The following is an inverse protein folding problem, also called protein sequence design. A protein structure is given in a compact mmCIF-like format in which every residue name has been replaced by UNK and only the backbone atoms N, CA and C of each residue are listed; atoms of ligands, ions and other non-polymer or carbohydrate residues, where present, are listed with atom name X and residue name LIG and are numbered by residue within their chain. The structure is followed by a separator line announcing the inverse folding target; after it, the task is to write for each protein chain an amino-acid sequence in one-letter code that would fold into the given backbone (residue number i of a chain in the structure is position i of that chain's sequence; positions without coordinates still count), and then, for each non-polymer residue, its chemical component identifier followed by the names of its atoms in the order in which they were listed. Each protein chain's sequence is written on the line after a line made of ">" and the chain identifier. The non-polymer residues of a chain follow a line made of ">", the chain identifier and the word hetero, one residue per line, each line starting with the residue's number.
data_IF_026158826113
#
_entry.id   IF_026158826113
#
_cell.length_a   1.000
_cell.length_b   1.000
_cell.length_c   1.000
_cell.angle_alpha   90.00
_cell.angle_beta   90.00
_cell.angle_gamma   90.00
#
_symmetry.space_group_name_H-M   'P 1'
#
loop_
_entity.id
_entity.type
_entity.pdbx_description
1 polymer ?
#
# COMPACT_ATOMS: atom_id res chain seq x y z
N UNK A 1 3.99 42.88 -14.10
CA UNK A 1 4.83 41.71 -14.23
C UNK A 1 4.04 40.76 -13.03
N UNK A 2 3.68 39.65 -13.39
CA UNK A 2 3.08 39.03 -11.85
C UNK A 2 4.01 38.33 -11.49
N UNK A 3 4.55 37.64 -9.98
CA UNK A 3 5.51 37.33 -9.44
C UNK A 3 5.38 36.67 -9.31
N UNK A 4 5.97 35.32 -9.83
CA UNK A 4 6.25 33.95 -9.95
C UNK A 4 6.25 33.52 -7.99
N UNK A 5 4.99 32.98 -7.72
CA UNK A 5 4.69 32.54 -6.47
C UNK A 5 5.92 31.28 -6.42
N UNK A 6 6.70 30.93 -5.74
CA UNK A 6 7.01 29.39 -5.85
C UNK A 6 6.35 28.75 -5.43
N UNK A 7 6.13 26.95 -6.41
CA UNK A 7 5.39 26.20 -6.38
C UNK A 7 6.29 25.62 -5.31
N UNK A 8 5.51 24.95 -3.89
CA UNK A 8 6.04 24.30 -2.84
C UNK A 8 6.18 23.01 -3.47
N UNK A 9 6.98 22.60 -4.01
CA UNK A 9 7.48 21.27 -4.71
C UNK A 9 7.74 20.51 -3.50
N UNK A 10 6.98 20.02 -2.28
CA UNK A 10 7.84 19.21 -1.24
C UNK A 10 8.16 18.28 -1.90
N UNK A 11 9.51 18.07 -2.29
CA UNK A 11 9.77 16.58 -2.88
C UNK A 11 11.40 16.91 -2.74
N UNK A 12 12.13 15.82 -2.81
CA UNK A 12 13.53 15.46 -2.81
C UNK A 12 14.08 15.64 -4.24
N UNK A 13 14.88 16.75 -4.67
CA UNK A 13 14.92 16.60 -6.04
C UNK A 13 15.96 15.40 -6.34
N UNK A 14 15.32 14.75 -6.44
CA UNK A 14 16.08 13.49 -7.34
C UNK A 14 15.32 12.69 -8.47
N UNK A 15 16.18 12.30 -9.04
CA UNK A 15 15.56 11.40 -10.41
C UNK A 15 14.82 10.48 -10.30
N UNK A 16 13.38 10.67 -11.22
CA UNK A 16 12.45 9.79 -10.87
C UNK A 16 12.63 7.99 -10.84
N UNK A 17 13.63 8.33 -11.92
CA UNK A 17 13.77 6.54 -12.10
C UNK A 17 14.50 6.18 -10.73
N UNK A 18 15.77 6.86 -10.19
CA UNK A 18 16.66 6.34 -9.11
C UNK A 18 15.21 6.19 -8.23
N UNK A 19 14.14 7.04 -8.02
CA UNK A 19 13.26 6.92 -6.98
C UNK A 19 12.31 5.25 -6.93
N UNK A 20 12.18 5.22 -8.50
CA UNK A 20 11.54 3.76 -8.81
C UNK A 20 12.16 2.76 -8.24
N UNK A 21 13.63 3.07 -8.93
CA UNK A 21 14.54 1.73 -8.47
C UNK A 21 14.80 0.97 -7.44
N UNK A 22 14.54 2.43 -6.29
CA UNK A 22 14.64 2.45 -4.59
C UNK A 22 13.37 1.52 -4.58
N UNK A 23 12.59 2.08 -5.01
CA UNK A 23 11.14 1.28 -4.36
C UNK A 23 11.01 -0.36 -4.83
N UNK A 24 11.45 -0.30 -6.16
CA UNK A 24 11.86 -2.41 -6.80
C UNK A 24 12.32 -2.74 -5.68
N UNK A 25 13.54 -2.47 -5.62
CA UNK A 25 14.45 -3.09 -4.87
C UNK A 25 14.34 -3.60 -3.29
N UNK A 26 13.31 -2.57 -2.71
CA UNK A 26 12.75 -2.68 -1.69
C UNK A 26 11.76 -3.57 -1.20
N UNK A 27 10.65 -3.38 -1.94
CA UNK A 27 9.56 -4.41 -2.49
C UNK A 27 9.89 -5.51 -3.01
N UNK A 28 10.96 -6.06 -3.48
CA UNK A 28 10.81 -7.00 -4.44
C UNK A 28 11.90 -7.62 -3.39
N UNK A 29 12.60 -7.21 -2.46
CA UNK A 29 13.17 -7.98 -1.28
C UNK A 29 12.05 -8.29 -0.39
N UNK A 30 11.16 -7.33 0.07
CA UNK A 30 10.11 -7.66 1.03
C UNK A 30 9.28 -8.79 0.44
N UNK A 31 9.23 -9.10 -0.97
CA UNK A 31 8.61 -10.06 -1.73
C UNK A 31 9.26 -11.62 -1.47
N UNK A 32 10.56 -11.50 -1.58
CA UNK A 32 11.41 -12.97 -1.87
C UNK A 32 11.80 -13.23 -0.38
N UNK A 33 11.55 -12.37 0.65
CA UNK A 33 12.13 -12.70 2.02
C UNK A 33 11.09 -13.70 2.85
N UNK A 34 9.26 -12.93 2.45
CA UNK A 34 8.26 -13.36 2.88
C UNK A 34 7.92 -14.99 2.54
N UNK A 35 8.86 -15.54 1.65
CA UNK A 35 8.90 -17.40 0.72
C UNK A 35 9.17 -17.97 2.15
N UNK A 36 10.35 -17.40 3.29
CA UNK A 36 11.18 -18.18 4.24
C UNK A 36 10.84 -19.05 4.82
N UNK A 37 9.37 -19.10 5.72
CA UNK A 37 9.36 -19.66 6.81
C UNK A 37 7.52 -21.00 6.29
N UNK A 38 7.51 -21.81 4.84
CA UNK A 38 6.73 -22.51 4.67
C UNK A 38 7.29 -23.31 3.48
N UNK A 39 7.57 -25.07 3.64
CA UNK A 39 7.72 -25.82 2.86
C UNK A 39 9.15 -25.79 2.26
N UNK A 40 9.76 -26.31 2.60
CA UNK A 40 10.99 -27.44 2.26
C UNK A 40 11.09 -28.93 2.75
N UNK A 41 10.29 -29.75 2.05
CA UNK A 41 10.36 -31.29 2.52
C UNK A 41 10.78 -31.89 1.28
N UNK A 42 12.42 -31.91 1.06
CA UNK A 42 12.50 -32.65 0.20
C UNK A 42 14.84 -32.33 -0.01
N UNK A 43 15.26 -33.46 0.75
CA UNK A 43 16.96 -33.66 0.62
C UNK A 43 17.85 -32.89 -0.36
N UNK A 44 18.36 -32.23 0.47
CA UNK A 44 19.92 -33.36 0.45
C UNK A 44 21.07 -32.63 1.29
N UNK A 45 21.88 -33.32 2.14
CA UNK A 45 22.36 -32.70 3.29
C UNK A 45 23.70 -32.50 2.38
N UNK A 46 24.44 -30.86 2.80
CA UNK A 46 25.81 -30.76 2.55
C UNK A 46 25.51 -29.23 3.54
N UNK A 47 26.45 -29.46 4.63
CA UNK A 47 26.92 -28.51 5.53
C UNK A 47 27.17 -27.26 5.32
N UNK A 48 26.74 -26.43 6.56
CA UNK A 48 28.01 -25.27 6.69
C UNK A 48 26.95 -23.75 6.44
N UNK A 49 26.54 -23.27 8.33
CA UNK A 49 26.10 -22.14 8.84
C UNK A 49 24.76 -21.56 8.92
N UNK A 50 24.68 -21.73 10.26
CA UNK A 50 23.83 -21.06 11.09
C UNK A 50 22.02 -20.81 11.26
N UNK A 51 21.95 -22.05 11.29
CA UNK A 51 19.86 -21.70 11.31
C UNK A 51 19.55 -21.65 13.00
N UNK A 52 19.10 -21.08 13.14
CA UNK A 52 17.99 -20.82 14.65
C UNK A 52 17.14 -22.02 14.24
N UNK A 53 17.12 -22.78 14.84
CA UNK A 53 16.06 -24.09 15.57
C UNK A 53 16.95 -25.57 15.77
N UNK A 54 17.79 -25.49 16.45
CA UNK A 54 18.18 -26.92 16.68
C UNK A 54 17.08 -27.24 17.86
N UNK A 55 16.31 -28.35 18.09
CA UNK A 55 15.99 -28.99 18.70
C UNK A 55 17.40 -30.09 19.45
N UNK A 56 18.01 -30.14 20.88
CA UNK A 56 18.17 -30.50 21.50
C UNK A 56 17.30 -30.85 22.81
N UNK A 57 16.99 -31.58 23.24
CA UNK A 57 16.20 -32.14 24.28
C UNK A 57 17.14 -32.68 25.65
N UNK A 58 17.46 -31.56 26.31
CA UNK A 58 17.51 -31.94 27.80
C UNK A 58 18.09 -30.38 28.06
N UNK A 59 17.26 -29.14 28.68
CA UNK A 59 17.51 -28.41 29.90
C UNK A 59 16.22 -28.09 30.33
N UNK A 60 16.22 -27.90 32.08
CA UNK A 60 15.38 -27.39 32.92
C UNK A 60 15.32 -26.28 32.57
N UNK A 61 14.16 -25.83 32.87
CA UNK A 61 13.31 -24.42 33.03
C UNK A 61 13.76 -23.74 33.67
N UNK A 62 14.60 -22.62 32.51
CA UNK A 62 13.16 -20.91 32.86
C UNK A 62 14.18 -20.11 31.44
N UNK A 63 13.17 -19.48 31.50
CA UNK A 63 13.62 -17.48 30.49
C UNK A 63 13.24 -18.54 28.85
N UNK A 64 12.71 -17.65 28.30
CA UNK A 64 12.67 -16.80 27.40
C UNK A 64 12.45 -17.71 25.82
N UNK A 65 10.85 -18.23 25.65
CA UNK A 65 10.55 -18.59 25.00
C UNK A 65 10.00 -17.37 23.82
N UNK A 66 10.86 -17.98 22.61
CA UNK A 66 10.46 -17.35 21.27
C UNK A 66 9.10 -17.66 20.47
N UNK A 67 8.22 -17.41 21.60
CA UNK A 67 6.75 -17.79 21.24
C UNK A 67 6.00 -17.01 22.10
N UNK A 68 5.61 -16.37 21.87
CA UNK A 68 5.04 -15.45 22.97
C UNK A 68 3.51 -15.63 22.18
N UNK A 69 2.77 -16.26 22.77
CA UNK A 69 1.31 -16.38 22.83
C UNK A 69 0.45 -15.06 23.28
N UNK A 70 1.39 -14.08 23.32
CA UNK A 70 0.04 -12.74 23.34
C UNK A 70 0.02 -12.73 21.90
N UNK A 71 -1.90 -13.16 22.03
CA UNK A 71 -2.68 -12.30 21.02
C UNK A 71 -2.41 -10.83 20.65
N UNK A 72 -1.63 -10.60 20.47
CA UNK A 72 -0.98 -9.08 19.86
C UNK A 72 -1.74 -8.85 18.72
N UNK A 73 -2.46 -8.15 18.44
CA UNK A 73 -3.06 -7.69 17.14
C UNK A 73 -1.92 -7.86 15.97
N UNK A 74 -2.83 -8.64 14.97
CA UNK A 74 -1.70 -8.55 13.54
C UNK A 74 -1.67 -7.12 13.57
N UNK A 75 -0.58 -7.01 12.36
CA UNK A 75 0.28 -5.72 11.90
C UNK A 75 -1.08 -4.98 11.34
N UNK A 76 -1.92 -6.05 10.11
CA UNK A 76 -3.23 -5.64 9.33
C UNK A 76 -4.37 -5.34 10.70
N UNK A 77 -4.83 -5.40 11.59
CA UNK A 77 -5.57 -5.55 12.80
C UNK A 77 -5.32 -3.67 13.14
N UNK A 78 -4.25 -3.66 13.67
CA UNK A 78 -3.73 -2.15 13.80
C UNK A 78 -4.25 -1.06 12.95
N UNK A 79 -3.86 -1.43 11.51
CA UNK A 79 -4.67 -0.79 10.61
C UNK A 79 -5.94 -0.51 10.16
N UNK A 80 -7.03 -1.70 10.97
CA UNK A 80 -7.79 -1.49 11.02
C UNK A 80 -9.12 -2.33 10.16
N UNK A 81 -8.57 -3.19 9.67
CA UNK A 81 -8.84 -4.74 9.10
C UNK A 81 -9.66 -5.59 10.37
N UNK A 82 -10.53 -5.99 10.23
CA UNK A 82 -11.44 -7.19 11.46
C UNK A 82 -10.57 -8.16 11.12
N UNK A 83 -10.48 -9.41 12.33
CA UNK A 83 -9.68 -10.41 11.94
C UNK A 83 -9.86 -11.62 11.13
N UNK A 84 -11.49 -11.11 10.76
CA UNK A 84 -12.29 -12.15 10.05
C UNK A 84 -11.87 -11.90 8.50
N UNK A 85 -11.46 -10.19 8.04
CA UNK A 85 -10.72 -9.87 6.99
C UNK A 85 -9.49 -11.01 6.83
N UNK A 86 -8.32 -10.78 7.99
CA UNK A 86 -7.04 -11.10 8.09
C UNK A 86 -7.37 -12.48 7.77
N UNK A 87 -8.08 -13.14 8.84
CA UNK A 87 -8.73 -15.03 8.24
C UNK A 87 -9.45 -15.39 7.01
N UNK A 88 -9.77 -14.33 6.33
CA UNK A 88 -10.23 -14.79 5.00
C UNK A 88 -9.29 -15.08 3.99
N UNK A 89 -8.00 -14.00 3.94
CA UNK A 89 -7.45 -14.21 2.98
C UNK A 89 -6.10 -15.46 3.35
N UNK A 90 -5.28 -15.84 2.06
CA UNK A 90 -4.16 -17.12 2.53
C UNK A 90 -2.83 -15.99 2.92
N UNK A 91 -2.47 -17.31 3.73
CA UNK A 91 -1.02 -16.81 4.53
C UNK A 91 0.05 -16.47 3.04
N UNK A 92 0.35 -14.73 3.41
CA UNK A 92 1.31 -14.54 2.78
C UNK A 92 0.57 -13.35 1.52
N UNK A 93 -0.49 -13.46 1.43
CA UNK A 93 -0.90 -11.83 0.63
C UNK A 93 -0.85 -11.08 1.77
N UNK A 94 -1.51 -11.22 3.47
CA UNK A 94 -0.74 -10.11 4.22
C UNK A 94 0.55 -9.90 4.31
N UNK A 95 1.58 -9.05 3.99
CA UNK A 95 2.67 -8.54 4.31
C UNK A 95 2.96 -7.50 5.80
N UNK A 96 1.85 -6.97 6.04
CA UNK A 96 1.71 -6.18 7.40
C UNK A 96 2.67 -4.74 6.81
N UNK A 97 1.80 -4.01 5.72
CA UNK A 97 1.65 -3.12 4.84
C UNK A 97 1.35 -2.18 4.63
N UNK A 98 0.98 -1.40 4.90
CA UNK A 98 0.59 -0.09 4.62
C UNK A 98 -0.11 0.67 6.04
N UNK A 99 -0.80 1.69 5.50
CA UNK A 99 -1.20 3.00 7.03
C UNK A 99 -2.56 3.12 6.93
N UNK A 100 -3.23 2.01 6.78
CA UNK A 100 -5.22 2.24 6.62
C UNK A 100 -5.47 1.04 6.34
N UNK A 101 -7.19 0.75 6.21
CA UNK A 101 -7.71 -0.05 5.34
C UNK A 101 -8.51 0.97 4.52
N UNK A 102 -8.63 0.90 2.81
CA UNK A 102 -8.89 1.96 2.41
C UNK A 102 -10.46 1.03 2.18
N UNK A 103 -10.87 -0.31 2.12
CA UNK A 103 -11.90 -1.68 2.75
C UNK A 103 -13.32 -0.60 2.80
N UNK A 104 -12.51 0.00 4.28
CA UNK A 104 -13.83 0.54 5.08
C UNK A 104 -14.59 1.26 5.00
N UNK A 105 -14.13 2.31 3.61
CA UNK A 105 -14.31 3.60 3.01
C UNK A 105 -14.40 3.36 1.62
N UNK A 106 -14.42 2.69 0.70
CA UNK A 106 -14.34 2.82 -0.45
C UNK A 106 -15.88 2.33 -0.92
N UNK A 107 -16.60 1.87 -0.36
CA UNK A 107 -18.66 1.68 -0.41
C UNK A 107 -18.51 1.31 -1.32
N UNK A 108 -17.52 -0.03 -1.88
CA UNK A 108 -17.90 -1.25 -2.67
C UNK A 108 -19.07 -1.91 -2.89
N UNK A 109 -19.55 -2.24 -4.35
CA UNK A 109 -20.62 -2.99 -4.20
C UNK A 109 -20.65 -4.04 -5.60
N UNK A 110 -21.82 -5.04 -5.23
CA UNK A 110 -21.73 -6.43 -6.23
C UNK A 110 -21.72 -5.86 -7.34
N UNK A 111 -20.63 -6.74 -8.14
CA UNK A 111 -20.54 -6.27 -9.69
C UNK A 111 -19.76 -5.49 -10.02
N UNK A 112 -19.19 -4.65 -9.13
CA UNK A 112 -18.45 -3.43 -9.60
C UNK A 112 -16.70 -3.76 -10.02
N UNK A 113 -16.21 -3.14 -10.91
CA UNK A 113 -14.80 -3.20 -11.35
C UNK A 113 -13.95 -2.66 -10.63
N UNK A 114 -12.70 -3.24 -9.33
CA UNK A 114 -12.36 -1.83 -8.70
C UNK A 114 -10.96 -2.30 -9.05
N UNK A 115 -10.29 -1.09 -9.04
CA UNK A 115 -8.65 -1.52 -9.48
C UNK A 115 -7.80 -1.08 -7.85
N UNK A 116 -6.97 -1.65 -7.32
CA UNK A 116 -5.73 -1.24 -6.77
C UNK A 116 -4.38 -0.60 -7.40
N UNK A 117 -4.23 0.39 -6.44
CA UNK A 117 -3.17 1.22 -7.21
C UNK A 117 -2.01 0.72 -5.91
N UNK A 118 -0.92 -0.44 -6.49
CA UNK A 118 -0.13 -0.82 -5.76
C UNK A 118 -0.34 -1.75 -4.58
N UNK A 119 -0.86 -2.69 -5.69
CA UNK A 119 -1.29 -4.27 -4.97
C UNK A 119 -0.59 -5.41 -4.16
N UNK A 120 0.48 -4.79 -4.44
CA UNK A 120 1.63 -5.64 -3.25
C UNK A 120 1.34 -7.19 -3.47
N UNK A 121 1.05 -8.18 -2.38
CA UNK A 121 0.81 -9.60 -2.48
C UNK A 121 -1.18 -9.80 -2.78
N UNK A 122 -1.94 -9.05 -2.90
CA UNK A 122 -3.15 -8.77 -3.39
C UNK A 122 -3.91 -9.13 -2.00
N UNK A 123 -3.27 -8.58 -1.02
CA UNK A 123 -4.29 -8.38 0.32
C UNK A 123 -5.71 -7.77 0.18
N UNK A 124 -5.82 -6.42 -0.13
CA UNK A 124 -6.83 -5.62 -0.67
C UNK A 124 -7.60 -5.98 -1.52
N UNK A 125 -7.12 -7.08 -2.90
CA UNK A 125 -7.44 -7.33 -3.95
C UNK A 125 -8.34 -8.42 -3.39
N UNK A 126 -8.05 -9.31 -2.71
CA UNK A 126 -8.33 -10.25 -2.33
C UNK A 126 -10.04 -9.89 -1.81
N UNK A 127 -9.19 -9.06 -0.38
CA UNK A 127 -10.82 -8.05 0.42
C UNK A 127 -12.03 -7.92 -0.45
N UNK A 128 -11.59 -7.13 -1.60
CA UNK A 128 -12.20 -6.41 -2.77
C UNK A 128 -12.96 -7.33 -3.25
N UNK A 129 -12.37 -8.42 -3.64
CA UNK A 129 -13.28 -9.53 -4.57
C UNK A 129 -14.22 -10.35 -3.81
N UNK A 130 -14.08 -10.41 -2.39
CA UNK A 130 -15.26 -10.91 -1.31
C UNK A 130 -16.47 -9.51 -1.84
N UNK A 131 -16.40 -8.52 -1.40
CA UNK A 131 -17.29 -7.31 -1.55
C UNK A 131 -18.20 -7.17 -2.60
N UNK A 132 -17.39 -7.39 -3.79
CA UNK A 132 -17.63 -6.85 -5.57
C UNK A 132 -18.93 -8.49 -5.60
N UNK A 133 -18.09 -9.58 -5.48
CA UNK A 133 -18.67 -10.70 -5.57
C UNK A 133 -18.36 -11.53 -6.93
N UNK A 134 -19.02 -12.42 -7.30
CA UNK A 134 -18.68 -13.32 -8.74
C UNK A 134 -19.02 -12.82 -9.74
N UNK A 135 -19.65 -11.50 -10.00
CA UNK A 135 -20.45 -10.53 -11.45
C UNK A 135 -19.11 -9.13 -11.16
N UNK A 136 -18.23 -8.93 -10.28
CA UNK A 136 -17.48 -7.87 -10.01
C UNK A 136 -15.78 -8.51 -10.89
N UNK A 137 -15.05 -7.70 -10.43
CA UNK A 137 -13.90 -7.57 -11.61
C UNK A 137 -12.40 -6.89 -10.47
N UNK A 138 -11.64 -7.37 -10.18
CA UNK A 138 -10.25 -7.01 -9.29
C UNK A 138 -9.42 -6.84 -10.44
N UNK A 139 -8.44 -5.62 -9.87
CA UNK A 139 -7.22 -5.63 -10.50
C UNK A 139 -6.53 -4.86 -9.88
N UNK A 140 -5.37 -5.63 -9.87
CA UNK A 140 -4.51 -5.43 -9.24
C UNK A 140 -3.02 -4.56 -9.86
N UNK A 141 -2.74 -3.99 -9.95
CA UNK A 141 -1.50 -3.18 -10.13
C UNK A 141 -0.16 -2.51 -9.41
N UNK A 142 1.10 -3.47 -9.72
CA UNK A 142 2.29 -3.01 -9.03
C UNK A 142 3.29 -3.28 -9.91
N UNK A 143 4.69 -2.44 -9.44
CA UNK A 143 5.74 -2.00 -10.08
C UNK A 143 6.60 -3.00 -10.11
N UNK A 144 6.72 -3.95 -8.91
CA UNK A 144 7.43 -5.05 -8.32
C UNK A 144 6.96 -6.13 -8.75
N UNK A 145 7.70 -6.44 -9.88
CA UNK A 145 7.69 -7.99 -10.49
C UNK A 145 7.53 -9.47 -9.56
N UNK A 146 8.37 -9.04 -8.47
CA UNK A 146 8.40 -10.31 -7.37
C UNK A 146 7.15 -10.20 -6.25
N UNK A 147 6.53 -8.76 -6.29
CA UNK A 147 4.88 -8.54 -5.65
C UNK A 147 4.07 -9.55 -6.48
N UNK A 148 3.94 -8.90 -7.82
CA UNK A 148 3.11 -9.33 -9.28
C UNK A 148 3.43 -10.89 -9.14
N UNK A 149 4.24 -11.88 -9.01
CA UNK A 149 4.65 -12.86 -9.12
C UNK A 149 3.49 -13.52 -8.01
N UNK A 150 4.14 -13.15 -6.30
CA UNK A 150 3.34 -14.16 -5.27
C UNK A 150 2.03 -13.25 -4.99
N UNK A 151 1.52 -12.17 -5.73
CA UNK A 151 0.42 -11.90 -5.97
C UNK A 151 -0.97 -12.99 -6.91
N UNK A 152 -0.30 -13.33 -8.06
CA UNK A 152 -0.21 -14.59 -8.99
C UNK A 152 -0.69 -15.91 -8.31
N UNK A 153 0.14 -15.90 -7.41
CA UNK A 153 0.34 -17.14 -6.78
C UNK A 153 -0.88 -17.55 -5.55
N UNK A 154 -1.48 -16.54 -5.05
CA UNK A 154 -1.92 -16.48 -4.01
C UNK A 154 -3.18 -16.36 -4.27
N UNK A 155 -3.59 -15.47 -5.55
CA UNK A 155 -4.33 -15.62 -6.40
C UNK A 155 -5.33 -16.97 -6.85
N UNK A 156 -4.26 -17.78 -7.31
CA UNK A 156 -4.38 -19.98 -7.80
C UNK A 156 -4.36 -20.13 -6.23
N UNK A 157 -3.88 -19.69 -5.09
CA UNK A 157 -4.57 -20.56 -3.64
C UNK A 157 -5.94 -20.50 -3.08
N UNK A 158 -6.21 -18.98 -3.33
CA UNK A 158 -7.75 -18.13 -2.98
C UNK A 158 -8.49 -19.33 -4.04
N UNK A 159 -8.09 -19.49 -5.27
CA UNK A 159 -9.51 -19.84 -6.20
C UNK A 159 -10.07 -18.46 -6.53
N UNK A 160 -9.21 -17.40 -6.84
CA UNK A 160 -9.77 -15.95 -7.07
C UNK A 160 -9.85 -15.53 -8.45
N UNK A 161 -11.07 -16.36 -9.17
CA UNK A 161 -10.92 -16.01 -10.45
C UNK A 161 -11.62 -14.72 -10.88
N UNK A 162 -12.23 -14.24 -10.32
CA UNK A 162 -12.68 -12.28 -10.39
C UNK A 162 -11.38 -11.49 -9.96
N UNK A 163 -9.83 -11.95 -9.81
CA UNK A 163 -9.05 -11.24 -9.62
C UNK A 163 -7.55 -11.30 -10.73
N UNK A 164 -7.12 -10.10 -11.16
CA UNK A 164 -6.38 -10.43 -12.02
C UNK A 164 -5.25 -9.28 -11.43
N UNK A 165 -4.03 -9.79 -11.77
CA UNK A 165 -2.54 -9.32 -10.93
C UNK A 165 -1.68 -8.50 -12.33
N UNK A 166 -1.08 -6.50 -12.83
CA UNK A 166 -0.60 -6.76 -13.65
C UNK A 166 0.69 -5.86 -13.43
N UNK A 167 1.77 -6.02 -13.64
CA UNK A 167 3.12 -5.16 -13.87
C UNK A 167 3.09 -4.04 -14.43
N UNK A 168 3.30 -2.58 -13.62
CA UNK A 168 2.61 -1.49 -14.10
C UNK A 168 2.84 -0.45 -12.96
N UNK A 169 3.35 0.70 -13.54
CA UNK A 169 3.44 2.14 -12.93
C UNK A 169 1.70 2.33 -12.24
N UNK A 170 2.18 3.14 -11.11
CA UNK A 170 0.53 3.73 -10.55
C UNK A 170 0.40 4.98 -11.20
N UNK A 171 1.12 6.05 -11.90
CA UNK A 171 1.81 6.78 -12.83
C UNK A 171 1.46 6.58 -14.36
N UNK A 172 0.85 5.25 -14.85
CA UNK A 172 0.68 4.40 -15.63
C UNK A 172 0.01 3.35 -16.19
N UNK A 173 -1.11 3.62 -15.38
CA UNK A 173 -1.69 2.36 -14.95
C UNK A 173 -1.87 1.66 -16.49
N UNK A 174 -1.53 0.04 -16.27
CA UNK A 174 -2.31 -0.85 -17.72
C UNK A 174 -3.56 -0.82 -17.88
N UNK A 175 -4.46 -0.05 -17.63
CA UNK A 175 -5.87 -0.33 -17.59
C UNK A 175 -6.66 0.92 -18.80
N UNK A 176 -7.38 -0.14 -19.40
CA UNK A 176 -8.24 0.76 -20.26
C UNK A 176 -9.23 2.18 -19.55
N UNK A 177 -9.37 3.03 -20.29
CA UNK A 177 -10.04 4.52 -20.29
C UNK A 177 -11.51 4.27 -19.81
N UNK A 178 -12.09 3.99 -18.83
CA UNK A 178 -13.12 4.80 -18.62
C UNK A 178 -14.05 3.12 -18.29
N UNK A 179 -12.88 2.12 -17.60
CA UNK A 179 -13.52 0.89 -17.27
C UNK A 179 -13.91 0.23 -15.44
N UNK A 180 -12.89 1.06 -14.90
CA UNK A 180 -13.01 1.02 -13.31
C UNK A 180 -14.00 1.94 -12.44
N UNK A 181 -14.96 1.04 -11.87
CA UNK A 181 -15.97 1.68 -10.55
C UNK A 181 -14.59 2.50 -9.49
N UNK A 182 -14.21 1.58 -8.93
CA UNK A 182 -13.51 2.02 -7.72
C UNK A 182 -12.03 2.00 -8.02
N UNK A 183 -11.36 3.16 -7.31
CA UNK A 183 -10.00 2.71 -7.39
C UNK A 183 -10.15 2.73 -5.69
N UNK A 184 -9.21 2.18 -5.61
CA UNK A 184 -8.34 1.91 -3.32
C UNK A 184 -7.29 2.09 -4.19
N UNK A 185 -6.26 2.15 -2.89
CA UNK A 185 -4.94 2.68 -2.70
C UNK A 185 -4.47 2.56 -1.49
N UNK A 186 -3.38 1.91 -0.99
CA UNK A 186 -2.85 1.81 -0.03
C UNK A 186 -1.39 2.37 0.67
N UNK A 187 -0.87 3.47 0.71
CA UNK A 187 0.23 3.74 1.49
C UNK A 187 1.36 3.31 0.06
N UNK A 188 1.30 4.18 -1.02
CA UNK A 188 1.49 3.67 -2.09
C UNK A 188 1.63 5.00 -3.02
N UNK A 189 0.60 5.91 -3.12
CA UNK A 189 0.50 7.36 -3.79
C UNK A 189 2.16 8.10 -3.44
N UNK A 190 2.33 7.77 -2.25
CA UNK A 190 3.42 8.58 -1.63
C UNK A 190 5.15 8.36 -2.22
N UNK A 191 4.75 7.30 -2.66
CA UNK A 191 5.88 6.34 -2.96
C UNK A 191 6.25 7.51 -4.76
N UNK A 192 5.32 7.36 -5.48
CA UNK A 192 5.47 8.14 -6.68
C UNK A 192 6.04 9.26 -6.54
N UNK A 193 7.03 9.53 -7.44
CA UNK A 193 7.57 10.47 -7.55
C UNK A 193 6.94 11.82 -8.23
N UNK A 194 6.22 11.71 -9.27
CA UNK A 194 5.18 12.31 -10.13
C UNK A 194 3.43 11.66 -9.83
N UNK A 195 3.01 12.45 -8.57
CA UNK A 195 1.66 12.95 -7.85
C UNK A 195 0.79 12.65 -8.80
N UNK A 196 1.05 13.93 -9.52
CA UNK A 196 -0.01 14.76 -10.44
C UNK A 196 0.05 13.43 -11.63
N UNK A 197 0.74 12.57 -12.00
CA UNK A 197 0.47 11.29 -12.66
C UNK A 197 -0.36 10.57 -12.43
N UNK A 198 -0.66 9.95 -11.51
CA UNK A 198 -1.03 9.00 -10.68
C UNK A 198 -2.50 9.45 -10.57
N UNK A 199 -2.67 10.55 -10.51
CA UNK A 199 -4.55 11.16 -10.23
C UNK A 199 -4.87 11.68 -11.61
N UNK A 200 -4.20 11.94 -12.27
CA UNK A 200 -4.16 12.00 -13.76
C UNK A 200 -4.83 10.94 -14.46
N UNK A 201 -3.57 9.71 -13.97
CA UNK A 201 -4.15 8.77 -14.30
C UNK A 201 -5.23 7.73 -14.17
N UNK A 202 -5.64 7.64 -12.65
CA UNK A 202 -6.77 7.45 -12.02
C UNK A 202 -8.02 7.58 -12.56
N UNK A 203 -7.88 9.12 -12.82
CA UNK A 203 -8.90 9.77 -13.50
C UNK A 203 -9.51 9.54 -14.62
N UNK A 204 -8.43 9.08 -15.34
CA UNK A 204 -8.59 8.30 -17.00
C UNK A 204 -9.41 6.73 -17.25
N UNK A 205 -8.74 6.42 -15.82
CA UNK A 205 -9.46 4.80 -16.11
C UNK A 205 -10.70 4.51 -15.19
N UNK A 206 -11.07 5.85 -14.29
CA UNK A 206 -12.33 5.71 -13.51
C UNK A 206 -13.25 5.98 -14.26
N UNK A 207 -14.56 5.08 -14.75
CA UNK A 207 -15.99 5.41 -15.36
C UNK A 207 -16.56 6.70 -14.88
N UNK A 208 -17.19 7.67 -15.36
CA UNK A 208 -18.18 8.48 -15.12
C UNK A 208 -18.96 8.61 -13.59
N UNK A 209 -18.62 8.92 -12.55
CA UNK A 209 -19.40 9.01 -11.67
C UNK A 209 -18.33 7.86 -10.51
N UNK A 210 -17.19 7.13 -10.81
CA UNK A 210 -16.71 6.56 -10.42
C UNK A 210 -15.51 7.08 -9.60
N UNK A 211 -15.42 6.35 -8.57
CA UNK A 211 -14.94 7.30 -7.16
C UNK A 211 -13.58 6.72 -6.66
N UNK A 212 -12.44 6.92 -5.33
CA UNK A 212 -11.59 6.68 -5.42
C UNK A 212 -11.78 6.94 -3.94
N UNK A 213 -10.98 5.82 -3.09
CA UNK A 213 -10.65 5.66 -1.56
C UNK A 213 -8.99 5.02 -1.30
N UNK A 214 -8.11 6.17 -0.93
CA UNK A 214 -7.12 5.56 -0.93
C UNK A 214 -6.79 6.06 0.50
N UNK A 215 -6.19 4.72 1.43
CA UNK A 215 -5.43 5.21 2.49
C UNK A 215 -4.12 5.56 2.10
N UNK A 216 -3.32 6.94 2.67
CA UNK A 216 -2.20 6.87 2.90
C UNK A 216 -1.71 8.37 3.89
N UNK A 217 -0.25 8.44 3.87
CA UNK A 217 0.04 9.45 4.84
C UNK A 217 0.36 10.98 4.71
N UNK A 218 -0.24 11.98 5.43
CA UNK A 218 0.21 13.19 4.86
C UNK A 218 0.59 14.08 6.11
N UNK A 219 1.60 14.43 4.79
CA UNK A 219 2.89 15.79 6.11
C UNK A 219 1.87 17.05 6.59
N UNK A 220 1.95 16.97 7.71
CA UNK A 220 1.35 17.79 9.01
C UNK A 220 2.35 19.12 9.73
N UNK A 221 3.95 18.61 9.17
CA UNK A 221 4.83 19.59 9.50
C UNK A 221 6.35 19.08 8.87
N UNK A 222 6.38 20.54 8.55
CA UNK A 222 7.77 20.57 7.59
C UNK A 222 8.82 19.44 8.06
N UNK A 223 9.61 18.06 6.90
CA UNK A 223 10.27 17.48 7.50
C UNK A 223 11.75 18.00 7.84
N UNK A 224 12.24 17.61 8.83
CA UNK A 224 13.94 18.10 8.82
C UNK A 224 14.66 17.51 7.62
N UNK A 225 16.12 18.11 7.18
CA UNK A 225 16.63 17.44 6.58
C UNK A 225 16.82 15.99 6.32
N UNK A 226 17.47 15.72 7.83
CA UNK A 226 17.69 14.19 7.57
C UNK A 226 16.59 12.82 6.95
N UNK A 227 15.73 13.25 7.82
CA UNK A 227 14.38 12.99 6.92
C UNK A 227 14.05 12.60 5.97
N UNK A 228 14.52 13.92 4.99
CA UNK A 228 14.15 14.19 3.74
C UNK A 228 15.16 13.19 2.45
N UNK A 229 16.23 13.34 3.16
CA UNK A 229 17.58 13.13 2.44
C UNK A 229 17.42 11.64 2.68
N UNK A 230 17.10 10.82 3.83
CA UNK A 230 16.79 9.41 3.93
C UNK A 230 16.29 8.74 3.08
N UNK A 231 17.11 7.61 2.36
CA UNK A 231 16.41 6.67 1.23
C UNK A 231 15.33 5.51 2.03
N UNK A 232 15.53 5.05 3.15
CA UNK A 232 14.36 4.35 3.97
C UNK A 232 13.83 5.58 3.82
N UNK A 233 13.45 6.75 4.63
CA UNK A 233 12.51 7.38 4.56
C UNK A 233 11.49 7.57 3.76
N UNK A 234 12.18 7.41 2.27
CA UNK A 234 11.55 8.14 0.58
C UNK A 234 10.82 6.29 0.87
N UNK A 235 11.73 5.13 0.87
CA UNK A 235 10.78 4.01 0.32
C UNK A 235 9.78 3.31 1.06
N UNK A 236 9.57 4.05 2.92
CA UNK A 236 8.70 4.20 3.64
C UNK A 236 7.55 5.03 3.73
N UNK A 237 7.32 5.72 2.37
CA UNK A 237 6.07 6.17 2.30
C UNK A 237 6.34 7.34 2.83
N UNK A 238 6.99 8.09 3.97
CA UNK A 238 7.70 9.34 4.69
C UNK A 238 7.86 10.45 3.91
N UNK A 239 9.25 10.40 3.47
CA UNK A 239 9.87 11.32 2.47
C UNK A 239 9.06 12.08 1.60
N UNK A 240 8.44 11.14 0.80
CA UNK A 240 7.69 11.66 0.01
C UNK A 240 5.95 12.46 0.48
N UNK A 241 5.90 12.22 1.54
CA UNK A 241 4.45 12.54 1.84
C UNK A 241 4.20 13.88 1.43
N UNK A 242 3.27 14.27 0.93
CA UNK A 242 2.24 15.40 0.40
C UNK A 242 1.52 15.49 1.67
N UNK A 243 1.33 17.13 1.62
CA UNK A 243 0.45 18.11 2.51
C UNK A 243 -1.25 17.92 2.02
N UNK A 244 -1.97 18.39 3.02
CA UNK A 244 -3.32 17.81 2.34
C UNK A 244 -3.81 19.01 1.20
N UNK A 245 -3.38 19.93 1.59
CA UNK A 245 -3.85 20.92 0.57
C UNK A 245 -3.08 20.96 -1.07
N UNK A 246 -2.09 20.54 -1.29
CA UNK A 246 -1.29 19.29 -2.22
C UNK A 246 -2.05 19.22 -2.82
N UNK A 247 -2.16 17.06 -2.07
CA UNK A 247 -2.94 16.47 -2.69
C UNK A 247 -4.42 16.65 -3.34
N UNK A 248 -5.39 18.36 -2.44
CA UNK A 248 -6.68 18.01 -3.28
C UNK A 248 -6.54 19.43 -4.02
N UNK A 249 -5.04 20.07 -3.99
CA UNK A 249 -4.83 20.35 -5.67
C UNK A 249 -4.44 19.66 -6.65
N UNK A 250 -4.23 18.73 -6.24
CA UNK A 250 -3.93 17.17 -7.21
C UNK A 250 -4.79 16.81 -8.11
N UNK A 251 -5.79 16.51 -7.17
CA UNK A 251 -7.05 15.72 -7.31
C UNK A 251 -7.91 16.98 -7.77
N UNK A 252 -8.29 18.38 -7.41
CA UNK A 252 -8.75 19.26 -8.46
C UNK A 252 -7.97 19.11 -10.08
N UNK A 253 -6.72 19.43 -10.01
CA UNK A 253 -6.23 19.26 -11.27
C UNK A 253 -6.86 18.59 -12.55
N UNK A 254 -6.31 16.98 -11.77
CA UNK A 254 -6.85 16.01 -12.05
C UNK A 254 -8.66 16.32 -12.65
N UNK A 255 -9.62 16.57 -11.99
CA UNK A 255 -10.77 16.88 -12.70
C UNK A 255 -12.04 16.63 -11.52
N UNK A 256 -11.24 15.56 -10.47
CA UNK A 256 -12.23 14.81 -9.36
C UNK A 256 -12.84 16.16 -8.90
N UNK A 257 -14.19 15.49 -7.82
CA UNK A 257 -15.13 16.49 -7.22
C UNK A 257 -15.32 16.02 -6.02
N UNK A 258 -16.30 16.75 -5.28
CA UNK A 258 -16.37 15.76 -3.93
C UNK A 258 -14.84 15.34 -2.97
N UNK A 259 -13.96 16.07 -3.43
CA UNK A 259 -12.71 15.86 -2.53
C UNK A 259 -13.02 15.65 -0.96
N UNK A 260 -12.59 14.52 -0.55
CA UNK A 260 -12.52 14.80 1.18
C UNK A 260 -11.52 14.22 1.95
N UNK A 261 -10.82 14.86 2.25
CA UNK A 261 -9.36 14.48 3.00
C UNK A 261 -9.56 14.26 4.46
N UNK A 262 -9.46 13.47 5.17
CA UNK A 262 -9.23 13.09 6.77
C UNK A 262 -8.31 12.05 7.38
N UNK A 263 -7.53 13.26 8.36
CA UNK A 263 -6.77 12.73 8.60
C UNK A 263 -6.80 12.24 10.00
N UNK A 264 -6.29 11.09 10.42
CA UNK A 264 -6.60 10.37 11.37
C UNK A 264 -5.67 11.31 12.50
N UNK A 265 -5.70 11.65 13.78
CA UNK A 265 -4.94 12.25 14.41
C UNK A 265 -4.71 10.80 15.73
N UNK A 266 -4.89 9.86 15.62
CA UNK A 266 -4.62 8.95 16.65
C UNK A 266 -3.88 7.66 15.85
N UNK A 267 -3.35 8.07 14.64
CA UNK A 267 -2.03 7.65 13.86
C UNK A 267 -0.94 8.09 14.38
N UNK A 268 -0.76 8.90 15.01
CA UNK A 268 0.52 9.39 15.46
C UNK A 268 1.02 8.56 16.32
N UNK A 269 0.83 7.75 17.10
CA UNK A 269 1.27 6.33 17.42
C UNK A 269 1.89 5.75 17.04
N UNK A 270 1.10 5.21 16.00
CA UNK A 270 1.46 4.15 15.28
C UNK A 270 2.90 4.39 14.61
N UNK A 271 2.92 5.61 13.99
CA UNK A 271 3.42 6.34 12.78
C UNK A 271 4.92 6.64 14.16
N UNK A 272 4.89 6.62 15.07
CA UNK A 272 6.05 7.11 15.61
C UNK A 272 6.73 5.57 16.10
N UNK A 273 5.94 4.53 16.15
CA UNK A 273 7.02 3.47 15.91
C UNK A 273 7.33 2.89 14.68
N UNK A 274 7.85 3.80 13.65
CA UNK A 274 7.95 3.48 12.18
C UNK A 274 9.47 3.76 11.80
N UNK A 275 10.33 4.50 13.05
CA UNK A 275 11.76 5.24 13.43
C UNK A 275 11.85 5.13 14.49
N UNK A 276 13.23 4.11 14.69
CA UNK A 276 13.45 3.89 16.45
C UNK A 276 14.21 5.01 16.83
N UNK A 277 14.67 5.78 15.94
CA UNK A 277 15.18 7.30 16.53
C UNK A 277 14.99 8.37 16.53
N UNK A 278 13.61 8.35 15.09
CA UNK A 278 13.07 10.00 15.26
C UNK A 278 11.49 9.71 15.06
N UNK A 279 11.00 10.10 15.84
CA UNK A 279 9.11 10.26 16.22
C UNK A 279 8.80 11.08 14.94
N UNK A 280 8.80 9.83 14.12
CA UNK A 280 7.66 10.45 12.63
C UNK A 280 6.51 11.23 12.72
N UNK A 281 5.54 10.73 14.06
CA UNK A 281 4.00 11.17 14.25
C UNK A 281 4.04 12.74 14.40
N UNK A 282 5.59 13.45 14.63
CA UNK A 282 5.72 14.69 14.62
C UNK A 282 4.98 15.31 13.41
N UNK A 283 5.63 14.85 12.27
CA UNK A 283 5.05 15.43 10.65
C UNK A 283 4.50 14.62 9.85
N UNK A 284 3.89 13.39 10.47
CA UNK A 284 3.10 12.76 9.36
C UNK A 284 1.62 12.19 10.33
N UNK A 285 0.82 11.73 9.68
CA UNK A 285 -0.72 11.05 9.96
C UNK A 285 -1.61 10.44 9.15
N UNK A 286 -1.92 9.41 9.37
CA UNK A 286 -2.69 8.52 8.63
C UNK A 286 -3.59 9.21 7.75
N UNK A 287 -4.55 9.35 6.79
CA UNK A 287 -5.57 9.93 5.96
C UNK A 287 -6.42 9.09 5.21
N UNK A 288 -7.61 9.30 4.92
CA UNK A 288 -8.47 8.53 4.35
C UNK A 288 -8.63 9.90 3.20
N UNK A 289 -8.46 9.35 1.91
CA UNK A 289 -8.54 10.45 0.80
C UNK A 289 -9.79 9.83 0.02
N UNK A 290 -10.77 11.09 -0.33
CA UNK A 290 -11.95 10.43 -1.08
C UNK A 290 -12.33 11.15 -2.14
N UNK A 291 -13.02 11.07 -3.25
CA UNK A 291 -13.05 12.06 -4.23
C UNK A 291 -13.54 11.21 -5.45
N UNK A 292 -14.87 11.62 -6.43
CA UNK A 292 -15.49 11.15 -7.18
C UNK A 292 -15.06 11.84 -8.69
N UNK A 293 -15.19 11.12 -9.75
CA UNK A 293 -15.18 11.46 -10.98
C UNK A 293 -16.35 11.54 -11.38
N UNK A 294 -16.54 13.37 -12.15
CA UNK A 294 -18.27 13.96 -12.43
C UNK A 294 -18.69 13.18 -12.95
N UNK A 295 -19.91 12.52 -13.16
CA UNK A 295 -20.65 12.20 -13.85
C UNK A 295 -20.49 12.58 -15.26
N UNK A 296 -21.21 11.79 -16.57
CA UNK A 296 -21.45 12.53 -17.67
C UNK A 296 -22.68 13.42 -17.54
N UNK A 297 -22.17 14.61 -17.78
CA UNK A 297 -23.07 15.65 -18.39
C UNK A 297 -24.83 14.86 -19.31
N UNK A 298 -25.69 14.77 -19.18
CA UNK A 298 -26.46 14.00 -19.73
C UNK A 298 -27.33 15.64 -20.76
#
# INVERSE_FOLDING_TARGET
>A
MPEDEPTATSGVDRDPEETRELVRERYGNIASNAQGCGDEVGVDATADDGGCCSADADATADDGGCCSDDADATGSERLGYDAEDVASVVDGADLGLGCGNPKAFAEMTPGETVLDLGSGAGFDCFLAADEVGPDGHVIGVDITPEMVSKARENAAKNDAETVEFRLGEISHVPVADETVDVVISNCVVNLAPEKQRVFDDTYRVLEPGGRVAISDVVQTAPFPDDVRMDPESLTGCVAGAATVDALESMLERAGFEAIEISPKAESTEFISEWDADRDLGEYLVSATIEARKPPTKA
#
